data_IF_186294475609
#
_entry.id   IF_186294475609
#
_cell.length_a   1.000
_cell.length_b   1.000
_cell.length_c   1.000
_cell.angle_alpha   90.00
_cell.angle_beta   90.00
_cell.angle_gamma   90.00
#
_symmetry.space_group_name_H-M   'P 1'
#
loop_
_entity.id
_entity.type
_entity.pdbx_description
1 polymer ?
#
# COMPACT_ATOMS: atom_id res chain seq x y z
N UNK A 1 10.08 11.66 15.15
CA UNK A 1 10.18 11.65 14.02
C UNK A 1 8.90 10.81 13.00
N UNK A 2 8.39 11.30 11.85
CA UNK A 2 7.72 9.77 11.26
C UNK A 2 7.95 8.40 10.85
N UNK A 3 7.56 7.32 11.24
CA UNK A 3 7.85 6.21 10.33
C UNK A 3 7.51 6.48 8.39
N UNK A 4 6.64 7.27 8.53
CA UNK A 4 6.37 7.55 7.14
C UNK A 4 8.21 8.38 6.18
N UNK A 5 8.13 9.11 7.06
CA UNK A 5 9.22 10.05 6.48
C UNK A 5 10.51 9.19 6.63
N UNK A 6 11.19 8.31 8.07
CA UNK A 6 12.32 7.80 8.10
C UNK A 6 11.88 6.78 6.67
N UNK A 7 11.21 5.71 6.47
CA UNK A 7 11.15 4.58 5.16
C UNK A 7 11.40 5.18 4.15
N UNK A 8 10.50 6.72 3.14
CA UNK A 8 10.55 7.10 2.26
C UNK A 8 12.11 8.04 2.29
N UNK A 9 12.63 8.91 3.48
CA UNK A 9 14.11 9.06 3.04
C UNK A 9 15.37 8.19 2.72
N UNK A 10 14.95 7.20 3.44
CA UNK A 10 15.94 5.90 3.41
C UNK A 10 15.87 5.35 2.17
N UNK A 11 14.43 5.23 1.50
CA UNK A 11 14.12 4.79 0.20
C UNK A 11 14.85 5.90 -0.76
N UNK A 12 15.08 7.39 -0.55
CA UNK A 12 15.39 8.18 -1.81
C UNK A 12 16.82 8.04 -1.51
N UNK A 13 17.32 7.70 -0.54
CA UNK A 13 19.19 7.78 -0.30
C UNK A 13 19.83 6.32 -1.15
N UNK A 14 18.70 5.50 -1.13
CA UNK A 14 19.06 4.02 -1.96
C UNK A 14 19.10 4.07 -3.41
N UNK A 15 18.08 5.17 -3.96
CA UNK A 15 17.63 5.27 -5.06
C UNK A 15 18.71 6.69 -5.87
N UNK A 16 19.93 6.70 -5.41
CA UNK A 16 20.86 7.57 -5.93
C UNK A 16 20.83 7.56 -7.80
N UNK A 17 20.47 6.64 -7.77
CA UNK A 17 20.58 6.45 -9.70
C UNK A 17 19.24 6.08 -10.42
N UNK A 18 18.22 6.81 -9.76
CA UNK A 18 16.91 6.88 -10.17
C UNK A 18 16.04 5.64 -10.14
N UNK A 19 16.96 4.45 -10.10
CA UNK A 19 16.63 2.97 -9.73
C UNK A 19 17.82 1.83 -9.22
N UNK A 20 17.49 1.14 -8.68
CA UNK A 20 18.49 0.36 -8.09
C UNK A 20 17.80 -1.53 -8.46
N UNK A 21 18.66 -2.49 -7.76
CA UNK A 21 18.59 -4.44 -7.59
C UNK A 21 17.36 -4.25 -6.47
N UNK A 22 16.57 -5.03 -6.56
CA UNK A 22 15.88 -5.83 -5.79
C UNK A 22 16.24 -7.33 -6.02
N UNK A 23 15.52 -8.14 -4.90
CA UNK A 23 15.80 -9.54 -5.15
C UNK A 23 14.35 -10.12 -4.60
N UNK A 24 13.93 -10.48 -5.52
CA UNK A 24 12.25 -11.45 -5.46
C UNK A 24 12.48 -12.86 -5.21
N UNK A 25 11.87 -13.12 -4.62
CA UNK A 25 11.76 -14.96 -4.55
C UNK A 25 12.40 -15.39 -5.52
N UNK A 26 13.10 -16.77 -5.25
CA UNK A 26 13.79 -18.02 -6.09
C UNK A 26 15.05 -17.52 -6.20
N UNK A 27 15.46 -16.00 -5.61
CA UNK A 27 16.56 -15.76 -6.19
C UNK A 27 16.82 -14.77 -6.86
N UNK A 28 15.79 -14.56 -8.19
CA UNK A 28 15.67 -13.64 -8.68
C UNK A 28 15.86 -12.32 -8.68
N UNK A 29 17.02 -11.22 -9.32
CA UNK A 29 16.55 -10.22 -9.21
C UNK A 29 16.34 -8.76 -10.76
N UNK A 30 15.24 -7.97 -9.80
CA UNK A 30 14.98 -7.08 -11.18
C UNK A 30 15.52 -5.40 -10.12
N UNK A 31 15.89 -4.93 -11.80
CA UNK A 31 15.78 -3.14 -11.18
C UNK A 31 14.82 -2.49 -11.75
N UNK A 32 14.38 -1.88 -10.39
CA UNK A 32 13.10 -0.97 -10.15
C UNK A 32 13.52 0.33 -9.84
N UNK A 33 12.25 1.67 -10.73
CA UNK A 33 11.85 2.77 -9.84
C UNK A 33 11.00 2.51 -9.55
N UNK A 34 10.81 3.61 -8.46
CA UNK A 34 10.19 5.00 -7.90
C UNK A 34 9.57 5.81 -8.19
N UNK A 35 8.34 6.47 -7.84
CA UNK A 35 7.61 7.54 -8.84
C UNK A 35 6.70 7.64 -7.69
N UNK A 36 6.98 8.93 -6.66
CA UNK A 36 6.28 9.24 -5.45
C UNK A 36 5.74 11.03 -6.16
N UNK A 37 4.43 10.92 -5.96
CA UNK A 37 3.98 12.02 -6.32
C UNK A 37 4.24 12.76 -5.78
N UNK A 38 3.69 14.55 -6.05
CA UNK A 38 3.76 16.07 -4.97
C UNK A 38 3.17 15.63 -3.75
N UNK A 39 3.51 16.02 -3.29
CA UNK A 39 2.08 16.34 -1.59
C UNK A 39 0.67 17.07 -1.78
N UNK A 40 -0.24 17.02 -1.29
CA UNK A 40 -1.04 17.70 -1.72
C UNK A 40 -1.54 19.04 0.10
N UNK A 41 -1.75 20.07 -0.14
CA UNK A 41 -2.10 21.01 1.11
C UNK A 41 -3.12 20.54 2.03
N UNK A 42 -3.01 20.41 3.24
CA UNK A 42 -3.87 20.11 4.33
C UNK A 42 -4.93 20.61 4.09
N UNK A 43 -5.64 21.77 3.92
CA UNK A 43 -6.77 21.99 3.85
C UNK A 43 -7.89 21.40 2.70
N UNK A 44 -7.05 21.20 1.41
CA UNK A 44 -7.40 20.65 -0.06
C UNK A 44 -7.92 19.21 0.33
N UNK A 45 -6.84 18.18 1.63
CA UNK A 45 -7.12 16.80 1.89
C UNK A 45 -8.15 16.86 2.82
N UNK A 46 -8.31 17.85 3.19
CA UNK A 46 -9.41 17.59 4.41
C UNK A 46 -11.05 17.57 3.96
N UNK A 47 -10.74 19.19 2.54
CA UNK A 47 -12.31 18.90 1.61
C UNK A 47 -12.19 17.89 1.29
N UNK A 48 -11.69 17.42 0.31
CA UNK A 48 -12.00 15.48 -0.74
C UNK A 48 -12.09 14.58 0.50
N UNK A 49 -11.80 14.59 1.61
CA UNK A 49 -11.92 13.75 2.78
C UNK A 49 -13.10 13.51 3.38
N UNK A 50 -13.63 14.81 3.48
CA UNK A 50 -14.87 15.31 3.99
C UNK A 50 -16.27 15.19 3.05
N UNK A 51 -16.04 15.35 1.50
CA UNK A 51 -16.57 15.35 0.29
C UNK A 51 -17.08 13.61 0.04
N UNK A 52 -15.95 12.79 0.50
CA UNK A 52 -16.07 11.48 -0.25
C UNK A 52 -16.98 10.75 1.52
N UNK A 53 -16.96 11.63 2.30
CA UNK A 53 -17.32 11.30 3.75
C UNK A 53 -16.70 10.15 4.52
N UNK A 54 -15.09 10.37 4.20
CA UNK A 54 -14.17 9.93 4.47
C UNK A 54 -13.49 10.22 5.82
N UNK A 55 -12.91 9.08 6.93
CA UNK A 55 -12.00 9.52 7.49
C UNK A 55 -10.75 9.10 7.78
N UNK A 56 -9.65 10.27 7.59
CA UNK A 56 -8.56 9.69 7.37
C UNK A 56 -7.48 9.62 8.40
N UNK A 57 -6.73 8.42 8.69
CA UNK A 57 -6.05 8.22 9.87
C UNK A 57 -4.92 9.17 9.49
N UNK A 58 -4.33 9.33 10.94
CA UNK A 58 -3.27 10.44 11.66
C UNK A 58 -1.65 9.77 10.01
N UNK A 59 -1.30 8.65 10.12
CA UNK A 59 -0.17 8.45 9.31
C UNK A 59 -0.54 8.17 7.85
N UNK A 60 -1.95 8.01 7.03
CA UNK A 60 -2.01 8.33 5.81
C UNK A 60 -2.57 9.29 5.38
N UNK A 61 -2.76 10.22 6.40
CA UNK A 61 -2.61 12.16 6.34
C UNK A 61 -1.78 12.21 5.91
N UNK A 62 -0.31 12.02 6.89
CA UNK A 62 0.78 12.72 6.69
C UNK A 62 1.68 11.60 5.78
N UNK A 63 1.09 11.25 4.93
CA UNK A 63 1.85 10.36 3.99
C UNK A 63 1.08 11.47 2.46
N UNK A 64 0.30 11.65 2.45
CA UNK A 64 -0.91 11.92 1.60
C UNK A 64 -0.59 13.62 1.82
N UNK A 65 -0.33 14.05 2.45
CA UNK A 65 0.37 15.47 2.73
C UNK A 65 1.78 15.52 1.91
N UNK A 66 2.45 14.96 2.07
CA UNK A 66 3.98 14.72 1.73
C UNK A 66 4.29 14.17 0.30
N UNK A 67 3.50 13.58 -0.01
CA UNK A 67 3.14 12.51 -1.48
C UNK A 67 1.82 11.76 -1.41
N UNK A 68 0.73 12.75 -2.49
CA UNK A 68 0.07 12.21 -3.27
C UNK A 68 -0.49 11.10 -3.79
N UNK A 69 -0.22 9.84 -3.56
CA UNK A 69 0.24 8.94 -3.98
C UNK A 69 1.65 8.58 -4.75
N UNK A 70 1.58 7.25 -5.22
CA UNK A 70 3.08 6.75 -5.66
C UNK A 70 2.93 5.78 -6.47
N UNK A 71 3.89 5.15 -7.38
CA UNK A 71 4.00 4.25 -8.20
C UNK A 71 6.01 3.46 -7.63
N UNK A 72 5.48 2.27 -7.28
CA UNK A 72 6.23 1.60 -6.35
C UNK A 72 6.59 0.33 -7.01
N UNK A 73 7.98 -0.15 -6.96
CA UNK A 73 8.54 -0.62 -7.53
C UNK A 73 8.44 -1.65 -9.04
N UNK A 74 8.82 -0.05 -10.01
CA UNK A 74 8.16 0.33 -11.18
C UNK A 74 9.26 -0.89 -12.20
N UNK A 75 8.87 -1.75 -12.91
CA UNK A 75 9.74 -2.50 -13.86
C UNK A 75 9.47 -2.51 -15.09
N UNK A 76 10.72 -2.09 -15.65
CA UNK A 76 10.64 -2.25 -17.34
C UNK A 76 9.70 -3.01 -18.31
N UNK A 77 9.35 -4.13 -17.94
CA UNK A 77 9.06 -5.56 -19.09
C UNK A 77 7.79 -5.51 -18.07
N UNK A 78 7.98 -5.57 -16.61
CA UNK A 78 6.40 -6.29 -15.77
C UNK A 78 5.41 -4.63 -15.40
N UNK A 79 5.75 -3.36 -15.26
CA UNK A 79 5.23 -2.30 -15.42
C UNK A 79 4.98 -2.15 -13.60
N UNK A 80 4.37 -1.25 -13.18
CA UNK A 80 4.07 -1.25 -11.91
C UNK A 80 3.55 -2.00 -11.02
N UNK A 81 4.28 -2.68 -10.23
CA UNK A 81 3.75 -3.40 -9.20
C UNK A 81 2.86 -3.18 -7.99
N UNK A 82 2.70 -1.40 -7.73
CA UNK A 82 1.82 -1.54 -6.55
C UNK A 82 1.79 -0.07 -6.81
N UNK A 83 0.43 0.71 -7.06
CA UNK A 83 0.10 2.00 -7.26
C UNK A 83 -0.56 2.28 -5.75
N UNK A 84 0.37 3.09 -4.75
CA UNK A 84 -0.42 3.85 -3.73
C UNK A 84 -1.37 5.16 -4.38
N UNK A 85 -2.69 4.74 -4.07
CA UNK A 85 -3.44 6.10 -5.44
C UNK A 85 -3.31 7.40 -4.43
N UNK A 86 -3.64 8.26 -5.36
CA UNK A 86 -3.72 10.03 -4.71
C UNK A 86 -5.10 9.82 -4.07
N UNK A 87 -5.16 10.88 -3.72
CA UNK A 87 -6.92 11.58 -2.93
C UNK A 87 -8.03 11.76 -4.29
N UNK A 88 -7.30 11.82 -5.23
CA UNK A 88 -8.43 11.57 -6.07
C UNK A 88 -8.35 10.50 -6.97
N UNK A 89 -7.76 9.77 -7.40
CA UNK A 89 -7.99 8.02 -7.86
C UNK A 89 -8.86 7.52 -6.72
N UNK A 90 -8.90 7.53 -5.18
CA UNK A 90 -9.37 6.77 -4.30
C UNK A 90 -10.74 7.84 -4.36
N UNK A 91 -11.20 8.75 -4.61
CA UNK A 91 -12.78 9.35 -5.24
C UNK A 91 -13.11 8.21 -6.11
N UNK A 92 -12.41 8.71 -7.41
CA UNK A 92 -12.37 7.72 -8.96
C UNK A 92 -12.72 5.95 -8.68
N UNK A 93 -12.13 5.76 -7.48
CA UNK A 93 -11.53 3.96 -7.41
C UNK A 93 -13.07 3.68 -6.02
N UNK A 94 -13.64 4.43 -5.26
CA UNK A 94 -14.36 4.32 -4.31
C UNK A 94 -15.78 4.99 -5.40
N UNK A 95 -15.96 5.51 -6.39
CA UNK A 95 -17.26 5.78 -6.83
C UNK A 95 -17.58 4.19 -7.95
N UNK A 96 -16.33 3.10 -8.69
CA UNK A 96 -16.34 2.10 -9.29
C UNK A 96 -17.16 0.39 -8.60
N UNK A 97 -17.27 0.85 -7.18
CA UNK A 97 -17.32 -0.59 -6.52
C UNK A 97 -18.38 0.16 -5.26
N UNK A 98 -19.07 -0.57 -4.73
CA UNK A 98 -20.20 -0.39 -3.35
C UNK A 98 -19.41 -0.92 -2.50
N UNK A 99 -17.97 0.39 -1.88
CA UNK A 99 -17.44 -0.11 -0.91
C UNK A 99 -18.37 0.35 0.59
N UNK A 100 -17.93 -0.86 1.37
CA UNK A 100 -18.91 -0.73 2.57
C UNK A 100 -18.69 1.11 3.31
N UNK A 101 -19.73 1.19 3.63
CA UNK A 101 -19.41 2.24 4.73
C UNK A 101 -17.99 2.28 5.43
N UNK A 102 -17.20 3.99 5.25
CA UNK A 102 -16.02 3.45 5.79
C UNK A 102 -14.93 3.33 5.26
N UNK A 103 -15.19 2.51 4.41
CA UNK A 103 -14.56 1.58 3.55
C UNK A 103 -13.52 2.41 2.60
N UNK A 104 -12.21 2.36 2.07
CA UNK A 104 -11.74 2.84 0.65
C UNK A 104 -10.48 2.67 0.39
N UNK A 105 -10.25 2.69 -0.78
CA UNK A 105 -9.26 2.04 -1.32
C UNK A 105 -8.14 2.89 -1.25
N UNK A 106 -7.27 2.10 -1.16
CA UNK A 106 -5.63 3.49 -1.01
C UNK A 106 -4.93 3.06 -1.79
N UNK A 107 -4.17 1.47 -2.56
CA UNK A 107 -3.72 0.94 -3.24
C UNK A 107 -4.01 -0.20 -4.15
N UNK A 108 -3.73 -0.18 -5.54
CA UNK A 108 -3.90 -1.30 -5.94
C UNK A 108 -2.90 -1.87 -7.12
N UNK A 109 -2.70 -3.34 -6.73
CA UNK A 109 -1.33 -3.92 -7.19
C UNK A 109 -1.66 -5.60 -7.31
N UNK A 110 -0.78 -6.26 -7.56
CA UNK A 110 -0.81 -7.62 -7.87
C UNK A 110 -2.22 -8.22 -8.63
N UNK A 111 -2.25 -7.86 -9.76
CA UNK A 111 -3.31 -8.41 -10.75
C UNK A 111 -4.86 -7.66 -10.54
N UNK A 112 -4.69 -6.63 -9.86
CA UNK A 112 -6.02 -6.17 -9.32
C UNK A 112 -6.25 -6.09 -8.04
N UNK A 113 -5.80 -6.23 -7.04
CA UNK A 113 -5.77 -6.77 -5.82
C UNK A 113 -5.71 -5.20 -5.11
N UNK A 114 -6.40 -5.14 -3.92
CA UNK A 114 -6.63 -3.55 -3.93
C UNK A 114 -6.11 -3.68 -2.06
N UNK A 115 -5.67 -2.47 -1.56
CA UNK A 115 -5.24 -2.31 0.12
C UNK A 115 -6.34 -1.46 0.05
N UNK A 116 -6.79 -1.70 1.44
CA UNK A 116 -8.25 -0.67 1.53
C UNK A 116 -8.03 -0.41 3.26
N UNK A 117 -8.48 0.91 3.68
CA UNK A 117 -8.75 1.40 4.56
C UNK A 117 -9.88 1.15 5.27
N UNK A 118 -10.44 0.77 6.59
CA UNK A 118 -11.85 0.75 7.29
C UNK A 118 -11.53 1.54 8.42
N UNK A 119 -12.03 2.74 7.84
CA UNK A 119 -12.24 3.77 9.09
C UNK A 119 -12.90 3.66 9.90
N UNK A 120 -13.92 2.74 10.55
CA UNK A 120 -14.65 2.85 11.36
C UNK A 120 -13.63 1.88 12.72
N UNK A 121 -12.70 1.25 11.75
CA UNK A 121 -11.29 1.19 13.09
C UNK A 121 -10.14 1.44 13.85
N UNK A 122 -10.29 2.70 13.52
CA UNK A 122 -9.44 3.64 13.97
C UNK A 122 -9.66 4.57 14.76
N UNK A 123 -9.54 4.92 16.17
CA UNK A 123 -9.41 6.01 17.36
C UNK A 123 -8.72 7.26 16.48
N UNK A 124 -8.69 8.03 16.31
CA UNK A 124 -8.38 9.18 15.55
C UNK A 124 -6.58 9.77 16.76
N UNK A 125 -7.20 9.48 18.30
CA UNK A 125 -6.45 9.73 19.19
C UNK A 125 -5.51 8.84 19.98
N UNK A 126 -5.32 7.46 19.12
CA UNK A 126 -4.65 6.13 19.33
C UNK A 126 -3.43 6.49 17.62
N UNK A 127 -2.00 5.37 18.09
CA UNK A 127 -1.57 5.46 17.10
C UNK A 127 -1.69 3.78 16.31
N UNK A 128 -1.66 2.97 17.46
CA UNK A 128 -1.77 1.81 17.29
C UNK A 128 -3.45 1.42 16.80
N UNK A 129 -3.56 1.69 15.76
CA UNK A 129 -4.95 1.04 15.32
C UNK A 129 -4.77 0.38 13.74
N UNK A 130 -5.86 -1.11 14.01
CA UNK A 130 -5.25 -1.96 12.63
C UNK A 130 -6.33 -1.63 11.16
N UNK A 131 -6.01 -1.19 10.76
CA UNK A 131 -7.39 -0.85 9.56
C UNK A 131 -7.02 -0.66 8.52
N UNK A 132 -5.74 -1.71 8.00
CA UNK A 132 -5.31 -2.08 7.10
C UNK A 132 -5.82 -3.55 6.58
N UNK A 133 -6.48 -3.55 5.57
CA UNK A 133 -6.98 -4.62 4.75
C UNK A 133 -6.76 -4.87 3.64
N UNK A 134 -6.50 -5.88 3.25
CA UNK A 134 -6.08 -6.20 1.53
C UNK A 134 -7.65 -7.34 0.25
N UNK A 135 -7.97 -6.84 0.08
CA UNK A 135 -8.39 -7.55 -0.91
C UNK A 135 -8.33 -8.09 -1.88
N UNK A 136 -8.40 -9.52 -2.23
CA UNK A 136 -7.83 -10.43 -3.42
C UNK A 136 -8.94 -10.01 -5.12
N UNK A 137 -8.38 -9.99 -5.46
CA UNK A 137 -8.60 -9.74 -6.96
C UNK A 137 -10.18 -11.11 -7.05
N UNK A 138 -11.38 -10.37 -7.48
CA UNK A 138 -13.03 -11.19 -6.91
C UNK A 138 -13.33 -12.00 -6.07
N UNK A 139 -12.51 -11.52 -5.04
CA UNK A 139 -13.36 -11.19 -3.96
C UNK A 139 -14.52 -10.37 -3.39
N UNK A 140 -15.21 -10.95 -2.39
CA UNK A 140 -15.77 -10.13 -1.30
C UNK A 140 -15.60 -9.45 -0.47
N UNK A 141 -16.45 -8.07 0.05
CA UNK A 141 -15.85 -7.28 1.31
C UNK A 141 -15.98 -8.34 2.22
N UNK A 142 -16.84 -9.07 2.30
CA UNK A 142 -16.61 -10.22 3.49
C UNK A 142 -15.32 -11.08 3.36
N UNK A 143 -14.82 -11.08 2.71
CA UNK A 143 -13.48 -12.69 2.52
C UNK A 143 -12.52 -11.45 2.88
N UNK A 144 -12.62 -10.50 2.39
CA UNK A 144 -11.85 -9.28 3.04
C UNK A 144 -10.33 -9.57 3.97
N UNK A 145 -9.05 -9.70 3.91
CA UNK A 145 -8.23 -10.37 4.73
C UNK A 145 -7.61 -8.62 5.85
N UNK A 146 -7.92 -8.93 7.01
CA UNK A 146 -7.51 -7.93 7.93
C UNK A 146 -5.65 -8.31 7.78
N UNK A 147 -5.03 -7.46 7.80
CA UNK A 147 -3.57 -7.23 8.12
C UNK A 147 -3.41 -7.12 9.28
N UNK A 148 -3.66 -7.01 9.73
CA UNK A 148 -3.32 -6.57 11.11
C UNK A 148 -2.22 -5.41 11.70
N UNK A 149 -2.62 -4.18 11.02
CA UNK A 149 -1.49 -3.08 10.72
C UNK A 149 -1.56 -1.87 10.50
N UNK A 150 -1.34 -0.64 11.17
CA UNK A 150 -1.17 0.42 10.42
C UNK A 150 -0.74 0.78 8.92
N UNK A 151 -1.32 1.89 8.50
CA UNK A 151 -0.65 2.04 7.15
C UNK A 151 1.11 2.26 7.16
N UNK A 152 1.66 2.75 8.31
CA UNK A 152 3.08 3.13 8.47
C UNK A 152 3.60 1.75 8.32
N UNK A 153 3.35 0.93 9.40
CA UNK A 153 3.97 -0.50 9.36
C UNK A 153 3.38 -1.25 8.07
N UNK A 154 2.34 -1.34 7.01
CA UNK A 154 2.71 -1.71 6.28
C UNK A 154 3.29 -1.32 4.89
N UNK A 155 3.47 -0.09 5.21
CA UNK A 155 4.56 0.87 3.82
C UNK A 155 5.88 0.29 4.34
N UNK A 156 6.66 0.30 5.59
CA UNK A 156 7.67 0.20 6.35
C UNK A 156 8.41 -1.36 5.50
N UNK A 157 7.17 -2.35 6.16
CA UNK A 157 7.42 -4.10 5.94
C UNK A 157 7.20 -4.22 4.37
N UNK A 158 6.44 -3.74 3.37
CA UNK A 158 6.47 -3.39 2.18
C UNK A 158 7.95 -3.53 1.60
N UNK A 159 8.68 -2.22 1.52
CA UNK A 159 9.59 -0.93 1.20
C UNK A 159 10.60 -2.21 1.75
N UNK A 160 10.84 -3.25 2.57
CA UNK A 160 11.98 -3.42 3.40
C UNK A 160 11.25 -5.14 2.60
N UNK A 161 10.44 -5.62 2.49
CA UNK A 161 9.95 -6.71 1.35
C UNK A 161 10.00 -6.75 0.06
N UNK A 162 10.56 -5.76 -0.12
CA UNK A 162 11.18 -5.42 -1.43
C UNK A 162 9.83 -5.44 -2.88
N UNK A 163 8.73 -5.31 -2.00
CA UNK A 163 7.29 -5.33 -2.72
C UNK A 163 6.66 -6.26 -2.95
N UNK A 164 6.86 -7.79 -1.86
CA UNK A 164 6.85 -8.52 -2.05
C UNK A 164 5.75 -8.59 -1.24
N UNK A 165 4.57 -9.64 -1.01
CA UNK A 165 3.48 -10.00 -0.07
C UNK A 165 3.62 -10.48 0.78
N UNK A 166 4.34 -9.33 1.67
CA UNK A 166 4.97 -10.07 3.01
C UNK A 166 3.97 -10.83 3.88
N UNK A 167 2.75 -10.15 3.81
CA UNK A 167 1.74 -10.51 4.91
C UNK A 167 1.31 -12.34 4.82
N UNK A 168 1.73 -12.79 3.31
CA UNK A 168 1.19 -14.28 3.17
C UNK A 168 2.44 -15.14 3.74
N UNK A 169 3.93 -15.20 3.86
CA UNK A 169 4.89 -15.57 4.38
C UNK A 169 4.59 -16.46 5.72
N UNK A 170 3.66 -16.67 6.06
CA UNK A 170 3.55 -17.02 7.21
C UNK A 170 2.25 -18.09 6.80
N UNK A 171 1.29 -18.29 5.61
CA UNK A 171 0.84 -19.33 4.92
C UNK A 171 1.87 -20.18 4.69
N UNK A 172 3.16 -19.72 4.20
CA UNK A 172 3.84 -21.35 3.42
C UNK A 172 4.98 -21.91 4.39
N UNK A 173 4.63 -23.00 4.61
CA UNK A 173 5.21 -24.36 4.87
C UNK A 173 6.42 -24.65 3.90
N UNK A 174 7.63 -25.54 4.07
CA UNK A 174 8.27 -26.24 3.16
C UNK A 174 7.44 -26.64 1.67
N UNK A 175 6.75 -27.69 1.88
CA UNK A 175 5.65 -28.14 0.89
C UNK A 175 4.91 -26.96 0.02
N UNK A 176 4.17 -26.47 0.82
CA UNK A 176 3.53 -25.45 0.11
C UNK A 176 4.23 -24.42 -0.58
N UNK A 177 5.78 -24.18 -0.10
CA UNK A 177 6.49 -23.15 -0.94
C UNK A 177 7.05 -23.91 -2.15
N UNK A 178 7.50 -25.11 -2.03
CA UNK A 178 8.14 -25.82 -3.41
C UNK A 178 6.97 -26.29 -4.30
N UNK A 179 5.13 -26.61 -3.59
CA UNK A 179 4.10 -26.73 -4.85
C UNK A 179 3.62 -25.29 -5.31
N UNK A 180 4.08 -24.29 -4.56
CA UNK A 180 3.42 -23.17 -5.24
C UNK A 180 4.78 -22.31 -6.37
N UNK A 181 5.90 -22.94 -6.44
CA UNK A 181 6.84 -22.45 -7.31
C UNK A 181 7.07 -23.71 -8.28
N UNK A 182 6.77 -24.56 -8.28
CA UNK A 182 6.73 -25.81 -9.01
C UNK A 182 8.23 -26.82 -8.63
N UNK A 183 8.96 -26.75 -7.42
CA UNK A 183 9.87 -27.28 -7.28
C UNK A 183 9.87 -28.83 -6.77
N UNK A 184 8.50 -29.30 -6.92
CA UNK A 184 8.68 -31.06 -6.17
C UNK A 184 8.08 -31.35 -7.93
#
# INVERSE_FOLDING_TARGET
MSIIKLTLSALQDRLKEDRFYIQNTLGYTSRVAFKLNKGIKEATLLNLAKNMDINLPVDYKEFLIEHNGAELFIDQKAGTRFRLLSINEIEEYKEMMDYPEGWFPIAIGFEGSILIINSNNFAQNKRANDYIYWLETGESFEECTSLNMNFEMWLDFFIVSQGSKFWEWSIYNSEKYYTANDLI
#
